data_IF_262077210065
#
_entry.id   IF_262077210065
#
_cell.length_a   1.000
_cell.length_b   1.000
_cell.length_c   1.000
_cell.angle_alpha   90.00
_cell.angle_beta   90.00
_cell.angle_gamma   90.00
#
_symmetry.space_group_name_H-M   'P 1'
#
loop_
_entity.id
_entity.type
_entity.pdbx_description
1 polymer ?
#
# COMPACT_ATOMS: atom_id res chain seq x y z
N UNK A 1 -16.19 4.79 16.07
CA UNK A 1 -15.92 3.65 15.01
C UNK A 1 -16.53 3.70 13.48
N UNK A 2 -15.98 3.32 12.62
CA UNK A 2 -16.67 3.49 10.90
C UNK A 2 -17.88 2.19 11.47
N UNK A 3 -19.25 2.68 10.85
CA UNK A 3 -20.46 1.56 11.08
C UNK A 3 -19.95 0.59 9.58
N UNK A 4 -20.11 -0.54 10.01
CA UNK A 4 -19.72 -2.11 9.59
C UNK A 4 -19.99 -2.28 8.23
N UNK A 5 -20.97 -1.29 8.07
CA UNK A 5 -21.29 -1.87 5.97
C UNK A 5 -20.41 -0.65 5.74
N UNK A 6 -19.78 0.49 5.97
CA UNK A 6 -19.00 1.52 5.15
C UNK A 6 -17.38 1.06 5.75
N UNK A 7 -17.04 0.26 6.48
CA UNK A 7 -15.92 0.57 7.21
C UNK A 7 -14.60 -0.35 6.25
N UNK A 8 -14.32 -0.58 5.02
CA UNK A 8 -13.91 -1.12 4.08
C UNK A 8 -13.74 0.38 3.50
N UNK A 9 -14.60 1.04 2.71
CA UNK A 9 -14.65 1.87 2.39
C UNK A 9 -14.08 3.60 2.66
N UNK A 10 -14.40 3.53 4.09
CA UNK A 10 -13.68 4.73 4.59
C UNK A 10 -12.27 4.02 5.50
N UNK A 11 -11.79 3.08 5.24
CA UNK A 11 -10.42 3.03 5.69
C UNK A 11 -9.65 3.09 4.83
N UNK A 12 -10.53 2.81 3.25
CA UNK A 12 -9.62 2.91 2.29
C UNK A 12 -9.75 4.40 2.05
N UNK A 13 -10.09 5.11 2.75
CA UNK A 13 -9.71 6.70 2.60
C UNK A 13 -8.28 7.01 2.64
N UNK A 14 -7.42 6.32 4.12
CA UNK A 14 -6.18 6.53 4.02
C UNK A 14 -5.34 6.14 2.99
N UNK A 15 -5.58 4.94 1.96
CA UNK A 15 -4.76 4.43 1.11
C UNK A 15 -4.55 5.53 -0.34
N UNK A 16 -6.34 6.46 -0.02
CA UNK A 16 -6.47 7.18 -1.19
C UNK A 16 -5.63 8.44 -0.88
N UNK A 17 -5.74 8.95 0.19
CA UNK A 17 -4.60 10.18 0.63
C UNK A 17 -3.52 10.02 0.42
N UNK A 18 -2.47 8.27 0.56
CA UNK A 18 -1.30 8.20 0.05
C UNK A 18 -1.19 8.17 -1.04
N UNK A 19 -2.42 7.57 -1.96
CA UNK A 19 -2.08 7.91 -3.73
C UNK A 19 -2.32 9.48 -4.19
N UNK A 20 -2.83 10.69 -3.34
CA UNK A 20 -3.08 11.52 -3.96
C UNK A 20 -1.68 12.51 -3.41
N UNK A 21 -1.48 12.03 -2.67
CA UNK A 21 -0.22 12.57 -1.92
C UNK A 21 0.90 12.15 -2.85
N UNK A 22 1.47 11.06 -3.35
CA UNK A 22 2.09 10.60 -4.58
C UNK A 22 1.85 11.26 -5.91
N UNK A 23 0.61 11.27 -6.26
CA UNK A 23 0.21 11.88 -7.04
C UNK A 23 0.61 13.45 -7.56
N UNK A 24 0.23 14.40 -6.09
CA UNK A 24 0.43 15.46 -5.97
C UNK A 24 1.88 15.96 -6.10
N UNK A 25 2.63 15.55 -5.18
CA UNK A 25 3.99 15.28 -5.39
C UNK A 25 4.74 14.84 -6.97
N UNK A 26 4.13 14.52 -7.12
CA UNK A 26 4.71 14.14 -9.01
C UNK A 26 4.70 15.38 -9.62
N UNK A 27 3.49 15.87 -9.51
CA UNK A 27 2.82 16.90 -10.32
C UNK A 27 3.66 18.33 -10.09
N UNK A 28 3.87 18.32 -8.89
CA UNK A 28 5.08 19.40 -8.04
C UNK A 28 6.05 19.22 -8.58
N UNK A 29 6.91 18.37 -8.58
CA UNK A 29 8.16 17.96 -8.68
C UNK A 29 8.18 18.52 -10.29
N UNK A 30 7.39 17.69 -11.08
CA UNK A 30 7.38 18.65 -12.62
C UNK A 30 7.41 19.82 -12.77
N UNK A 31 6.36 20.82 -12.12
CA UNK A 31 6.37 22.54 -11.70
C UNK A 31 7.61 22.63 -11.66
N UNK A 32 8.81 22.08 -10.84
CA UNK A 32 9.68 22.86 -9.50
C UNK A 32 10.91 21.80 -10.55
N UNK A 33 11.31 21.00 -11.45
CA UNK A 33 11.85 20.64 -11.93
C UNK A 33 13.52 21.27 -12.37
N UNK A 34 12.47 22.67 -12.90
CA UNK A 34 13.42 23.51 -14.04
C UNK A 34 14.31 24.43 -12.86
N UNK A 35 13.74 24.37 -11.61
CA UNK A 35 14.29 25.42 -10.46
C UNK A 35 15.68 24.91 -9.76
N UNK A 36 16.86 25.08 -9.59
CA UNK A 36 18.01 25.35 -8.86
C UNK A 36 17.83 24.86 -7.64
N UNK A 37 16.65 25.22 -6.94
CA UNK A 37 16.21 25.30 -5.06
C UNK A 37 15.16 24.37 -5.08
N UNK A 38 14.61 23.64 -6.51
CA UNK A 38 12.78 23.00 -6.86
C UNK A 38 13.09 21.74 -5.63
N UNK A 39 14.08 20.82 -5.16
CA UNK A 39 14.19 20.25 -4.30
C UNK A 39 13.61 20.53 -2.85
N UNK A 40 13.64 22.01 -2.76
CA UNK A 40 14.17 22.57 -1.34
C UNK A 40 12.04 23.02 -1.16
N UNK A 41 11.28 22.85 -2.31
CA UNK A 41 10.00 23.07 -2.55
C UNK A 41 9.07 22.02 -2.42
N UNK A 42 10.03 20.94 -3.13
CA UNK A 42 9.62 19.70 -2.96
C UNK A 42 9.45 19.02 -1.74
N UNK A 43 10.89 18.97 -0.86
CA UNK A 43 10.26 18.52 0.54
C UNK A 43 10.08 19.47 1.44
N UNK A 44 10.02 20.96 0.95
CA UNK A 44 8.89 21.80 2.36
C UNK A 44 7.70 21.39 1.93
N UNK A 45 6.81 21.31 0.80
CA UNK A 45 5.54 21.39 0.82
C UNK A 45 4.56 20.03 1.48
N UNK A 46 5.58 18.58 1.66
CA UNK A 46 5.44 17.84 2.38
C UNK A 46 5.31 18.06 3.91
N UNK A 47 5.68 19.34 4.64
CA UNK A 47 5.14 19.96 5.80
C UNK A 47 3.86 20.57 5.69
N UNK A 48 3.40 21.00 4.38
CA UNK A 48 2.01 21.84 4.87
C UNK A 48 0.65 20.31 4.76
N UNK A 49 0.45 19.17 4.59
CA UNK A 49 -0.60 18.15 5.11
C UNK A 49 0.12 17.70 6.44
N UNK A 50 1.53 17.86 6.69
CA UNK A 50 0.96 17.18 8.55
C UNK A 50 1.11 18.74 9.12
N UNK A 51 1.43 20.32 8.90
CA UNK A 51 0.81 21.15 9.25
C UNK A 51 -0.94 20.89 9.32
N UNK A 52 -1.72 20.58 8.11
CA UNK A 52 -2.96 20.72 8.29
C UNK A 52 -3.31 19.64 9.18
N UNK A 53 -2.81 18.38 8.81
CA UNK A 53 -3.20 17.19 9.78
C UNK A 53 -2.92 17.60 11.32
N UNK A 54 -1.83 18.14 11.61
CA UNK A 54 -1.74 18.69 12.92
C UNK A 54 -2.40 19.99 13.59
N UNK A 55 -3.42 21.04 12.84
CA UNK A 55 -4.06 21.72 13.04
C UNK A 55 -5.46 20.67 13.25
N UNK A 56 -5.62 20.21 11.96
CA UNK A 56 -7.08 19.01 11.93
C UNK A 56 -6.88 18.39 13.09
N UNK A 57 -5.94 17.59 13.80
CA UNK A 57 -5.99 16.74 15.13
C UNK A 57 -6.46 17.67 16.32
N UNK A 58 -6.78 18.83 16.81
CA UNK A 58 -7.00 19.69 17.52
C UNK A 58 -8.32 19.91 17.20
N UNK A 59 -9.09 19.64 16.05
CA UNK A 59 -10.36 19.77 16.16
C UNK A 59 -11.30 18.06 15.80
N UNK A 60 -10.74 16.82 15.48
CA UNK A 60 -11.00 15.52 15.36
C UNK A 60 -11.02 15.50 17.09
N UNK A 61 -12.03 15.14 18.13
CA UNK A 61 -12.44 14.00 18.84
C UNK A 61 -11.02 13.29 19.04
N UNK A 62 -10.74 12.57 19.82
CA UNK A 62 -9.79 11.89 20.38
C UNK A 62 -11.26 10.15 20.06
N UNK A 63 -10.36 8.88 19.69
CA UNK A 63 -10.69 7.86 20.13
C UNK A 63 -11.39 7.31 21.14
N UNK A 64 -12.10 7.33 21.37
CA UNK A 64 -12.45 7.14 23.19
C UNK A 64 -11.59 6.12 24.11
N UNK A 65 -10.96 5.12 23.18
CA UNK A 65 -10.25 4.19 23.85
C UNK A 65 -8.77 5.28 23.51
N UNK A 66 -8.64 6.10 23.30
CA UNK A 66 -7.15 6.63 23.19
C UNK A 66 -6.70 7.99 24.55
N UNK A 67 -7.94 8.44 24.99
CA UNK A 67 -7.71 9.59 26.43
C UNK A 67 -7.64 9.01 27.63
N UNK A 68 -7.96 7.47 27.71
CA UNK A 68 -7.97 7.01 29.12
C UNK A 68 -5.94 6.78 29.42
N UNK A 69 -5.50 6.85 28.40
CA UNK A 69 -3.95 5.88 28.81
C UNK A 69 -2.42 7.01 28.48
N UNK A 70 -2.96 8.15 28.01
CA UNK A 70 -1.48 9.04 27.65
C UNK A 70 -1.54 10.40 27.72
N UNK A 71 -0.98 10.91 29.53
CA UNK A 71 -1.23 12.08 29.59
C UNK A 71 0.17 12.88 29.03
N UNK A 72 0.02 13.44 28.68
CA UNK A 72 1.24 15.05 28.15
C UNK A 72 1.80 14.92 26.97
N UNK A 73 2.67 16.17 26.36
CA UNK A 73 3.23 16.32 25.62
C UNK A 73 4.15 17.11 26.20
N UNK A 74 5.27 17.43 24.98
CA UNK A 74 6.16 18.77 24.38
C UNK A 74 7.36 17.88 24.11
N UNK A 75 8.43 18.92 23.36
CA UNK A 75 9.62 19.24 22.93
C UNK A 75 9.93 18.29 22.01
N UNK A 76 9.70 18.85 20.41
CA UNK A 76 10.24 18.70 19.32
C UNK A 76 10.61 20.12 18.32
N UNK A 77 11.17 21.10 18.86
CA UNK A 77 11.75 22.20 17.65
C UNK A 77 12.96 22.02 17.96
N UNK A 78 13.81 22.37 16.58
CA UNK A 78 15.21 22.41 15.98
C UNK A 78 15.66 21.55 16.00
N UNK A 79 16.34 20.77 14.52
CA UNK A 79 17.49 21.20 13.72
C UNK A 79 17.61 21.58 12.27
N UNK A 80 18.18 22.07 11.73
CA UNK A 80 18.19 22.80 10.38
C UNK A 80 19.14 22.54 9.47
N UNK A 81 18.91 22.38 8.10
CA UNK A 81 19.79 22.57 7.44
C UNK A 81 21.06 22.18 7.11
N UNK A 82 21.75 21.59 6.16
CA UNK A 82 22.81 21.28 5.31
C UNK A 82 22.83 19.76 4.66
N UNK A 83 23.31 19.92 3.19
CA UNK A 83 23.73 20.06 1.98
C UNK A 83 24.07 19.19 0.71
N UNK A 84 24.22 20.52 -0.03
CA UNK A 84 24.70 19.86 -1.39
C UNK A 84 23.80 18.60 -2.27
N UNK A 85 23.67 18.08 -3.42
CA UNK A 85 24.02 18.36 -4.82
C UNK A 85 24.55 17.46 -5.79
N UNK A 86 24.43 17.13 -7.16
CA UNK A 86 24.16 18.27 -8.25
C UNK A 86 23.82 17.43 -9.58
N UNK A 87 22.84 17.61 -10.41
CA UNK A 87 22.66 17.35 -11.88
C UNK A 87 22.31 16.11 -12.14
N UNK A 88 21.42 15.71 -12.90
CA UNK A 88 21.05 15.21 -14.33
C UNK A 88 19.80 15.42 -14.97
N UNK A 89 19.23 15.95 -15.29
CA UNK A 89 18.04 16.78 -16.06
C UNK A 89 17.01 15.87 -17.30
N UNK A 90 17.91 15.52 -18.16
CA UNK A 90 16.42 14.93 -19.27
C UNK A 90 16.46 13.58 -19.24
N UNK A 91 16.79 12.76 -18.59
CA UNK A 91 16.25 11.61 -17.89
C UNK A 91 15.54 11.66 -16.99
N UNK A 92 15.79 12.36 -16.45
CA UNK A 92 14.70 12.75 -15.04
C UNK A 92 13.14 13.24 -15.42
N UNK A 93 13.20 14.21 -16.49
CA UNK A 93 11.97 14.38 -16.92
C UNK A 93 10.79 13.49 -17.58
N UNK A 94 11.62 12.62 -18.21
CA UNK A 94 10.85 11.57 -18.84
C UNK A 94 10.39 10.60 -17.47
N UNK A 95 11.34 10.34 -16.74
CA UNK A 95 10.72 9.07 -15.24
C UNK A 95 9.52 10.29 -14.74
N UNK A 96 9.63 11.48 -14.21
CA UNK A 96 8.61 12.21 -14.48
C UNK A 96 7.00 11.94 -14.86
N UNK A 97 6.97 12.53 -16.08
CA UNK A 97 5.68 12.41 -16.80
C UNK A 97 5.26 10.86 -16.88
N UNK A 98 6.21 9.71 -16.76
CA UNK A 98 6.12 8.26 -16.12
C UNK A 98 5.19 8.19 -14.72
N UNK A 99 5.62 8.79 -14.11
CA UNK A 99 5.45 8.78 -12.50
C UNK A 99 4.26 9.59 -12.44
N UNK A 100 3.75 10.56 -13.17
CA UNK A 100 2.77 11.50 -12.66
C UNK A 100 1.61 10.35 -14.16
N UNK A 101 1.75 9.90 -14.63
CA UNK A 101 0.53 9.24 -15.03
C UNK A 101 0.09 7.52 -14.46
N UNK A 102 1.04 7.29 -13.97
CA UNK A 102 1.16 6.10 -13.42
C UNK A 102 0.15 6.43 -11.49
N UNK A 103 0.89 7.53 -11.31
CA UNK A 103 -0.02 8.46 -9.94
C UNK A 103 -1.60 8.52 -10.27
N UNK A 104 -1.50 8.83 -11.34
CA UNK A 104 -3.33 9.23 -11.77
C UNK A 104 -3.82 8.28 -11.92
N UNK A 105 -3.49 7.04 -12.54
CA UNK A 105 -3.75 5.81 -12.29
C UNK A 105 -4.15 5.25 -11.05
N UNK A 106 -3.15 5.15 -10.50
CA UNK A 106 -3.34 4.87 -9.18
C UNK A 106 -4.26 5.52 -8.24
N UNK A 107 -4.57 6.70 -8.28
CA UNK A 107 -5.35 7.69 -7.62
C UNK A 107 -7.27 7.15 -7.93
N UNK A 108 -6.97 7.06 -10.03
CA UNK A 108 -8.72 6.24 -10.09
C UNK A 108 -8.79 5.15 -9.55
N UNK A 109 -7.81 3.95 -9.72
CA UNK A 109 -7.98 2.68 -9.69
C UNK A 109 -8.12 2.80 -7.61
N UNK A 110 -7.58 3.45 -6.95
CA UNK A 110 -8.19 3.29 -5.47
C UNK A 110 -9.90 3.47 -5.19
N UNK A 111 -10.48 4.82 -5.85
CA UNK A 111 -11.56 5.21 -5.94
C UNK A 111 -12.43 3.64 -6.47
N UNK A 112 -11.85 3.06 -7.25
CA UNK A 112 -12.83 1.79 -7.78
C UNK A 112 -12.92 0.78 -6.75
N UNK A 113 -11.70 0.91 -5.78
CA UNK A 113 -11.68 -0.08 -4.54
C UNK A 113 -12.41 0.32 -3.34
N UNK A 114 -12.03 1.73 -3.51
CA UNK A 114 -13.69 2.26 -2.41
C UNK A 114 -15.02 2.22 -2.43
N UNK A 115 -15.71 1.21 -4.00
CA UNK A 115 -16.62 1.05 -4.09
C UNK A 115 -16.96 -0.52 -4.30
N UNK A 116 -15.94 -1.23 -4.61
CA UNK A 116 -15.64 -2.78 -4.83
C UNK A 116 -15.89 -3.56 -3.79
N UNK A 117 -14.75 -2.94 -2.82
CA UNK A 117 -14.42 -3.82 -1.36
C UNK A 117 -15.41 -3.88 -0.20
N UNK A 118 -16.69 -3.24 -0.43
CA UNK A 118 -17.47 -3.70 0.67
C UNK A 118 -19.01 -4.68 -0.04
N UNK A 119 -18.69 -4.24 -1.60
CA UNK A 119 -19.82 -4.39 -2.79
C UNK A 119 -19.23 -6.44 -2.81
N UNK A 120 -18.13 -6.58 -3.38
CA UNK A 120 -17.70 -7.87 -3.84
C UNK A 120 -16.40 -8.85 -2.48
N UNK A 121 -16.59 -7.86 -1.36
CA UNK A 121 -15.92 -8.66 -0.28
C UNK A 121 -14.27 -8.59 -0.49
N UNK A 122 -13.28 -8.86 0.29
CA UNK A 122 -11.96 -8.29 0.34
C UNK A 122 -11.50 -9.72 -0.41
N UNK A 123 -11.70 -10.93 -0.38
CA UNK A 123 -11.04 -11.85 -0.90
C UNK A 123 -11.60 -12.12 -2.56
N UNK A 124 -12.21 -11.36 -2.78
CA UNK A 124 -12.58 -11.21 -4.33
C UNK A 124 -11.21 -10.67 -4.74
N UNK A 125 -11.32 -9.22 -4.58
CA UNK A 125 -10.60 -8.47 -4.68
C UNK A 125 -8.92 -8.80 -4.56
N UNK A 126 -8.32 -9.52 -3.90
CA UNK A 126 -6.82 -10.29 -3.66
C UNK A 126 -7.15 -11.10 -4.64
N UNK A 127 -7.50 -11.84 -4.86
CA UNK A 127 -7.88 -12.92 -6.44
C UNK A 127 -7.43 -12.48 -7.86
N UNK A 128 -8.45 -11.42 -8.15
CA UNK A 128 -8.66 -10.37 -9.37
C UNK A 128 -7.75 -9.68 -9.32
N UNK A 129 -6.97 -8.52 -8.42
CA UNK A 129 -5.35 -8.00 -8.35
C UNK A 129 -4.71 -8.77 -8.69
N UNK A 130 -4.60 -10.00 -8.26
CA UNK A 130 -3.23 -11.12 -8.06
C UNK A 130 -3.05 -11.62 -9.10
N UNK A 131 -4.46 -12.20 -9.88
CA UNK A 131 -4.30 -12.83 -11.24
C UNK A 131 -3.94 -11.61 -11.95
N UNK A 132 -4.93 -10.32 -12.39
CA UNK A 132 -4.08 -9.26 -13.12
C UNK A 132 -2.64 -8.91 -12.97
N UNK A 133 -2.21 -8.91 -11.70
CA UNK A 133 -0.76 -8.51 -11.46
C UNK A 133 0.13 -9.62 -12.09
N UNK A 134 -0.06 -10.32 -12.02
CA UNK A 134 0.52 -11.94 -12.40
C UNK A 134 0.68 -12.00 -14.08
N UNK A 135 -0.29 -11.19 -14.46
CA UNK A 135 -0.59 -11.40 -16.02
C UNK A 135 0.23 -10.36 -16.79
N UNK A 136 0.05 -8.82 -15.92
CA UNK A 136 0.90 -8.07 -16.68
C UNK A 136 2.87 -7.90 -16.20
N UNK A 137 3.17 -8.81 -15.11
CA UNK A 137 4.60 -8.96 -14.77
C UNK A 137 5.22 -9.72 -16.19
N UNK A 138 4.29 -10.97 -16.25
CA UNK A 138 4.96 -12.02 -17.42
C UNK A 138 4.82 -10.93 -18.56
N UNK A 139 3.56 -10.28 -19.39
CA UNK A 139 4.07 -9.80 -20.18
C UNK A 139 4.98 -8.47 -20.18
N UNK A 140 5.11 -8.02 -19.28
CA UNK A 140 6.39 -6.51 -19.25
C UNK A 140 7.44 -7.37 -19.52
N UNK A 141 7.94 -8.75 -18.42
CA UNK A 141 9.13 -9.45 -18.17
C UNK A 141 9.54 -9.90 -19.99
N UNK A 142 8.73 -10.43 -20.35
CA UNK A 142 8.43 -11.26 -21.71
C UNK A 142 8.80 -10.19 -22.65
N UNK A 143 8.24 -9.66 -22.68
CA UNK A 143 8.03 -7.82 -23.97
C UNK A 143 9.94 -7.02 -23.60
N UNK A 144 10.66 -7.03 -22.48
CA UNK A 144 11.64 -6.60 -22.08
C UNK A 144 12.69 -7.71 -22.64
N UNK A 145 12.80 -9.28 -21.94
CA UNK A 145 13.32 -10.38 -22.59
C UNK A 145 13.60 -10.01 -24.46
N UNK A 146 12.65 -10.06 -25.12
CA UNK A 146 12.22 -10.06 -26.34
C UNK A 146 13.19 -9.38 -26.74
N UNK A 147 13.09 -7.52 -26.63
CA UNK A 147 13.75 -6.71 -26.59
C UNK A 147 15.08 -6.08 -26.61
N UNK A 148 15.77 -6.15 -25.29
CA UNK A 148 16.64 -6.15 -24.78
C UNK A 148 17.48 -7.16 -24.79
N UNK A 149 17.23 -8.64 -24.86
CA UNK A 149 17.97 -9.84 -24.93
C UNK A 149 18.61 -9.97 -23.41
N UNK A 150 20.11 -10.84 -23.88
CA UNK A 150 20.65 -10.91 -22.97
C UNK A 150 21.86 -9.38 -22.63
N UNK A 151 21.89 -9.21 -24.60
CA UNK A 151 23.08 -8.12 -24.57
C UNK A 151 23.25 -6.57 -24.42
N UNK A 152 21.58 -6.36 -23.93
CA UNK A 152 21.24 -5.26 -23.13
C UNK A 152 21.44 -4.36 -24.31
N UNK A 153 21.39 -4.53 -25.39
CA UNK A 153 20.66 -3.27 -26.17
C UNK A 153 20.08 -3.38 -27.31
N UNK A 154 18.74 -2.57 -27.28
CA UNK A 154 18.03 -2.92 -27.66
C UNK A 154 17.09 -1.36 -27.46
N UNK A 155 16.11 -0.94 -28.87
CA UNK A 155 15.46 0.14 -28.47
C UNK A 155 13.82 -0.17 -28.53
N UNK A 156 12.89 0.44 -27.91
CA UNK A 156 11.76 0.41 -28.08
C UNK A 156 10.87 1.46 -29.50
N UNK A 157 10.76 1.14 -30.29
CA UNK A 157 9.54 1.58 -31.26
C UNK A 157 8.59 2.47 -30.44
N UNK A 158 7.98 3.56 -30.49
CA UNK A 158 7.00 4.33 -29.79
C UNK A 158 5.76 3.57 -29.36
N UNK A 159 5.60 2.83 -30.45
CA UNK A 159 3.98 2.14 -29.99
C UNK A 159 4.35 0.76 -28.80
N UNK A 160 5.70 -0.24 -28.68
CA UNK A 160 6.09 -0.82 -27.84
C UNK A 160 6.08 -0.18 -26.33
N UNK A 161 7.01 1.20 -26.62
CA UNK A 161 7.33 2.02 -25.13
C UNK A 161 5.62 2.30 -24.47
N UNK A 162 4.44 3.02 -25.91
CA UNK A 162 3.30 2.81 -25.09
C UNK A 162 2.62 1.44 -24.67
N UNK A 163 2.69 0.52 -25.60
CA UNK A 163 1.91 -0.78 -24.77
C UNK A 163 2.90 -1.52 -23.32
N UNK A 164 4.14 -1.36 -23.17
CA UNK A 164 4.74 -1.42 -22.47
C UNK A 164 4.45 -0.50 -21.07
N UNK A 165 4.52 0.95 -21.36
CA UNK A 165 3.49 1.52 -20.33
C UNK A 165 2.13 1.50 -20.20
N UNK A 166 1.03 0.88 -20.63
CA UNK A 166 -0.08 0.74 -20.35
C UNK A 166 -0.08 -0.96 -19.58
N UNK A 167 0.99 -1.67 -19.83
CA UNK A 167 1.16 -3.21 -18.94
C UNK A 167 1.67 -2.54 -17.47
N UNK A 168 2.31 -1.19 -17.07
CA UNK A 168 2.74 -1.10 -16.12
C UNK A 168 1.73 -0.65 -15.94
N UNK A 169 1.14 0.81 -16.48
CA UNK A 169 -0.27 1.22 -15.31
C UNK A 169 -1.30 -0.01 -15.05
N UNK A 170 -1.40 -1.08 -15.80
CA UNK A 170 -2.24 -1.81 -15.50
C UNK A 170 -1.97 -2.32 -14.38
N UNK A 171 -0.32 -3.18 -14.11
CA UNK A 171 -0.42 -3.50 -13.04
C UNK A 171 -0.27 -2.54 -11.39
N UNK A 172 -0.57 -1.42 -12.07
CA UNK A 172 -0.25 -0.30 -11.02
C UNK A 172 -2.08 -0.19 -10.41
N UNK A 173 -2.57 -0.25 -11.23
CA UNK A 173 -4.10 -0.23 -10.86
C UNK A 173 -4.09 -1.66 -10.11
N UNK A 174 -4.04 -2.57 -10.57
CA UNK A 174 -4.17 -4.27 -10.00
C UNK A 174 -3.81 -3.83 -8.50
N UNK A 175 -2.81 -3.19 -8.30
CA UNK A 175 -2.39 -2.97 -6.81
C UNK A 175 -2.83 -2.11 -6.19
N UNK A 176 -3.33 -0.89 -6.81
CA UNK A 176 -4.16 -0.22 -6.59
C UNK A 176 -5.43 0.01 -5.54
N UNK A 177 -6.50 -1.82 -6.41
CA UNK A 177 -7.35 -1.57 -6.00
C UNK A 177 -7.65 -3.19 -4.87
N UNK A 178 -6.40 -3.73 -4.98
CA UNK A 178 -6.11 -5.09 -3.92
C UNK A 178 -5.22 -4.85 -2.57
N UNK A 179 -3.71 -5.46 -3.14
CA UNK A 179 -2.87 -5.36 -1.99
C UNK A 179 -2.82 -4.15 -1.23
N UNK A 180 -2.27 -3.26 -2.21
CA UNK A 180 -2.52 -1.43 -1.90
C UNK A 180 -3.50 -1.34 -0.36
N UNK A 181 -4.79 -1.40 -0.64
CA UNK A 181 -5.73 -0.28 0.04
C UNK A 181 -5.71 -1.95 1.51
N UNK A 182 -5.79 -3.18 0.88
CA UNK A 182 -6.19 -4.23 1.54
C UNK A 182 -4.93 -4.48 2.62
N UNK A 183 -4.11 -4.52 2.46
CA UNK A 183 -2.77 -4.81 3.22
C UNK A 183 -3.07 -3.70 4.29
N UNK A 184 -3.45 -2.34 4.02
CA UNK A 184 -3.98 -1.80 5.48
C UNK A 184 -5.30 -1.92 6.39
N UNK A 185 -6.17 -2.34 5.64
CA UNK A 185 -8.01 -2.91 5.99
C UNK A 185 -7.86 -4.30 6.72
N UNK A 186 -7.13 -5.10 6.21
CA UNK A 186 -7.24 -6.33 6.89
C UNK A 186 -6.59 -6.23 8.35
N UNK A 187 -5.34 -5.81 8.00
CA UNK A 187 -4.95 -5.88 9.88
C UNK A 187 -5.54 -5.45 11.01
N UNK A 188 -6.54 -4.00 10.38
CA UNK A 188 -7.40 -3.32 11.29
C UNK A 188 -8.58 -4.40 11.57
N UNK A 189 -8.92 -5.14 10.66
CA UNK A 189 -10.43 -5.59 10.92
C UNK A 189 -10.38 -7.37 11.45
N UNK A 190 -9.44 -7.66 11.31
CA UNK A 190 -8.75 -9.64 12.11
C UNK A 190 -8.69 -9.04 13.56
N UNK A 191 -7.80 -8.00 13.66
CA UNK A 191 -7.33 -7.60 15.51
C UNK A 191 -8.60 -7.31 16.33
N UNK A 192 -8.72 -8.24 17.43
CA UNK A 192 -9.42 -7.65 18.43
C UNK A 192 -9.34 -7.05 19.19
N UNK A 193 -10.08 -5.75 19.50
CA UNK A 193 -10.17 -4.70 20.61
C UNK A 193 -8.99 -4.47 21.14
N UNK A 194 -8.50 -5.13 21.76
CA UNK A 194 -7.58 -4.84 22.86
C UNK A 194 -5.87 -4.95 22.25
N UNK A 195 -5.50 -6.06 21.49
CA UNK A 195 -4.32 -5.96 20.73
C UNK A 195 -4.47 -5.29 19.21
N UNK A 196 -5.04 -4.42 18.59
CA UNK A 196 -5.39 -4.05 17.43
C UNK A 196 -4.29 -3.12 17.18
N UNK A 197 -4.15 -2.18 18.24
CA UNK A 197 -2.69 -1.40 18.23
C UNK A 197 -1.53 -2.03 18.55
N UNK A 198 -1.19 -3.14 18.57
CA UNK A 198 -0.15 -4.18 18.71
C UNK A 198 0.26 -4.41 17.27
N UNK A 199 -1.40 -4.76 16.92
CA UNK A 199 -1.31 -6.03 15.55
C UNK A 199 -0.60 -4.37 14.28
N UNK A 200 -1.67 -3.71 14.53
CA UNK A 200 -1.29 -2.43 13.54
C UNK A 200 0.08 -1.90 13.55
N UNK A 201 0.80 -1.49 14.91
CA UNK A 201 2.08 -1.45 14.44
C UNK A 201 2.98 -2.40 14.52
N UNK A 202 2.60 -3.69 14.68
CA UNK A 202 3.51 -5.15 14.27
C UNK A 202 3.45 -5.06 12.27
N UNK A 203 2.32 -4.54 11.73
CA UNK A 203 1.66 -4.65 10.46
C UNK A 203 2.79 -3.86 9.76
N UNK A 204 2.78 -2.18 9.91
CA UNK A 204 3.75 -1.13 10.61
C UNK A 204 5.41 -1.18 9.92
N UNK A 205 5.55 -1.73 10.92
CA UNK A 205 7.16 -2.35 11.12
C UNK A 205 7.31 -3.33 10.51
N UNK A 206 6.52 -4.45 10.14
CA UNK A 206 7.07 -5.31 9.05
C UNK A 206 7.22 -4.77 7.82
N UNK A 207 5.69 -3.79 7.41
CA UNK A 207 6.06 -3.08 6.27
C UNK A 207 7.36 -2.32 5.94
N UNK A 208 7.59 -1.50 6.92
CA UNK A 208 8.93 -0.34 6.81
C UNK A 208 9.75 -1.41 6.51
N UNK A 209 10.15 -2.57 7.44
CA UNK A 209 11.51 -3.28 7.14
C UNK A 209 11.59 -4.29 6.50
N UNK A 210 10.26 -4.77 5.63
CA UNK A 210 10.30 -4.92 4.12
C UNK A 210 10.48 -3.92 2.81
N UNK A 211 9.83 -2.72 3.26
CA UNK A 211 10.03 -1.63 1.58
C UNK A 211 11.54 -1.28 1.83
N UNK A 212 12.08 -1.00 2.83
CA UNK A 212 13.79 -0.72 3.31
C UNK A 212 14.45 -1.76 2.55
N UNK A 213 14.21 -3.43 2.89
CA UNK A 213 14.73 -4.20 2.63
C UNK A 213 15.09 -4.79 1.08
N UNK A 214 13.90 -4.40 0.50
CA UNK A 214 13.21 -4.62 -0.34
C UNK A 214 14.02 -3.63 -1.77
N UNK A 215 14.22 -2.16 -0.92
CA UNK A 215 14.39 -0.71 -2.02
C UNK A 215 16.06 -1.04 -1.88
N UNK A 216 16.89 -1.39 -0.63
CA UNK A 216 18.40 -1.82 -0.90
C UNK A 216 18.87 -3.11 -2.20
N UNK A 217 17.84 -4.14 -2.37
CA UNK A 217 18.05 -5.32 -2.95
C UNK A 217 17.72 -5.07 -4.24
N UNK A 218 16.37 -3.98 -4.54
CA UNK A 218 16.25 -3.85 -5.68
C UNK A 218 17.04 -3.72 -6.97
N UNK A 219 18.03 -2.25 -6.63
CA UNK A 219 19.13 -1.85 -7.31
C UNK A 219 20.08 -3.06 -7.75
N UNK A 220 20.56 -3.45 -6.59
CA UNK A 220 21.06 -4.56 -6.50
C UNK A 220 20.68 -5.82 -8.35
N UNK A 221 19.92 -6.20 -8.05
CA UNK A 221 18.91 -7.32 -9.13
C UNK A 221 18.65 -6.41 -9.93
N UNK A 222 18.18 -4.81 -10.27
CA UNK A 222 18.24 -4.28 -11.72
C UNK A 222 19.55 -4.84 -12.03
N UNK A 223 20.66 -4.45 -11.85
CA UNK A 223 21.78 -4.52 -12.38
C UNK A 223 21.99 -5.90 -12.98
N UNK A 224 21.98 -7.00 -11.95
CA UNK A 224 22.44 -8.57 -12.23
C UNK A 224 21.12 -9.26 -12.61
N UNK A 225 19.90 -8.87 -12.51
CA UNK A 225 19.03 -9.89 -13.23
C UNK A 225 18.31 -9.13 -14.51
N UNK A 226 18.32 -7.31 -14.73
CA UNK A 226 17.75 -7.83 -15.93
C UNK A 226 15.97 -7.61 -15.92
N UNK A 227 15.86 -8.56 -16.44
CA UNK A 227 13.99 -8.98 -16.83
C UNK A 227 13.92 -9.70 -15.90
N UNK A 228 15.08 -10.76 -15.46
CA UNK A 228 14.68 -11.86 -14.77
C UNK A 228 13.94 -11.37 -13.21
N UNK A 229 13.83 -10.04 -13.14
CA UNK A 229 13.19 -9.22 -12.26
C UNK A 229 11.46 -9.40 -11.92
N UNK A 230 11.14 -8.79 -13.17
CA UNK A 230 9.64 -9.27 -13.09
C UNK A 230 8.97 -10.73 -13.14
N UNK A 231 9.88 -11.86 -13.76
CA UNK A 231 9.25 -13.07 -13.02
C UNK A 231 9.80 -13.46 -11.56
N UNK A 232 10.87 -12.80 -10.89
CA UNK A 232 11.10 -13.29 -9.68
C UNK A 232 9.89 -12.47 -8.97
N UNK A 233 9.32 -11.32 -9.11
CA UNK A 233 8.05 -11.21 -8.49
C UNK A 233 6.94 -11.71 -8.63
N UNK A 234 6.57 -12.29 -10.23
CA UNK A 234 5.49 -12.66 -10.70
C UNK A 234 5.30 -14.46 -9.67
N UNK A 235 6.85 -14.87 -9.42
CA UNK A 235 6.41 -15.69 -8.48
C UNK A 235 6.12 -15.13 -7.34
N UNK A 236 6.79 -14.32 -6.69
CA UNK A 236 6.02 -13.82 -5.42
C UNK A 236 4.39 -14.08 -5.34
N UNK A 237 3.78 -12.96 -6.66
CA UNK A 237 2.49 -12.47 -6.46
C UNK A 237 1.61 -14.44 -6.62
N UNK A 238 2.15 -15.19 -7.17
CA UNK A 238 1.48 -16.37 -7.13
C UNK A 238 1.78 -16.94 -5.69
N UNK A 239 2.81 -16.60 -5.16
CA UNK A 239 2.75 -17.12 -3.33
C UNK A 239 1.73 -16.72 -2.41
N UNK A 240 2.21 -15.17 -2.77
CA UNK A 240 1.15 -14.27 -2.16
C UNK A 240 -0.33 -14.76 -2.47
N UNK A 241 -1.46 -14.80 -3.56
CA UNK A 241 -2.10 -14.96 -4.15
C UNK A 241 -2.87 -16.54 -3.64
N UNK A 242 -1.94 -17.58 -3.32
CA UNK A 242 -2.11 -18.74 -3.06
C UNK A 242 -2.33 -19.12 -1.61
N UNK A 243 -1.36 -17.97 -0.73
CA UNK A 243 -1.53 -17.85 0.44
C UNK A 243 -2.77 -17.31 0.85
N UNK A 244 -3.64 -16.47 0.14
CA UNK A 244 -5.19 -15.88 0.02
C UNK A 244 -6.19 -16.59 0.10
N UNK A 245 -5.95 -17.92 -1.30
CA UNK A 245 -6.35 -18.46 -1.29
C UNK A 245 -7.17 -19.71 -0.24
N UNK A 246 -6.18 -19.85 0.64
CA UNK A 246 -6.02 -21.22 1.23
C UNK A 246 -6.34 -21.09 2.92
N UNK A 247 -5.63 -19.87 3.38
CA UNK A 247 -5.45 -19.74 4.82
C UNK A 247 -6.42 -18.20 5.19
N UNK A 248 -7.35 -17.06 3.77
CA UNK A 248 -7.55 -16.20 4.29
C UNK A 248 -8.96 -16.05 4.13
N UNK A 249 -10.00 -16.10 5.23
CA UNK A 249 -11.36 -16.28 5.57
C UNK A 249 -11.83 -14.50 4.79
N UNK A 250 -13.06 -14.84 4.29
CA UNK A 250 -13.80 -13.20 3.91
C UNK A 250 -13.75 -12.75 5.06
N UNK A 251 -13.87 -11.42 5.30
CA UNK A 251 -14.11 -10.39 6.52
C UNK A 251 -15.09 -9.55 6.23
N UNK A 252 -15.98 -9.52 4.93
CA UNK A 252 -16.92 -8.18 4.56
C UNK A 252 -17.78 -8.35 5.68
N UNK A 253 -18.79 -7.07 5.63
CA UNK A 253 -20.10 -7.24 6.75
C UNK A 253 -19.61 -7.71 8.42
N UNK A 254 -18.87 -8.32 8.56
CA UNK A 254 -18.84 -8.97 10.16
C UNK A 254 -18.25 -7.60 10.88
N UNK A 255 -18.92 -7.46 11.84
CA UNK A 255 -18.87 -6.49 13.33
C UNK A 255 -17.13 -7.33 14.03
N UNK A 256 -16.59 -6.08 14.18
CA UNK A 256 -15.25 -6.83 14.74
C UNK A 256 -14.84 -7.32 15.76
N UNK A 257 -15.92 -7.60 16.77
CA UNK A 257 -16.31 -7.96 17.98
C UNK A 257 -16.41 -9.53 17.80
N UNK A 258 -17.21 -9.88 16.24
CA UNK A 258 -17.64 -11.37 16.02
C UNK A 258 -16.23 -11.81 15.15
N UNK A 259 -15.62 -11.32 14.92
CA UNK A 259 -14.01 -11.73 13.99
C UNK A 259 -14.01 -13.30 14.75
N UNK A 260 -13.55 -13.67 15.82
CA UNK A 260 -13.60 -14.95 16.35
C UNK A 260 -14.20 -16.11 15.48
N UNK A 261 -15.80 -15.96 15.52
CA UNK A 261 -16.71 -16.60 14.45
C UNK A 261 -16.16 -16.90 13.43
N UNK A 262 -15.08 -16.20 12.69
CA UNK A 262 -14.63 -16.28 10.93
C UNK A 262 -13.52 -17.28 10.95
N UNK A 263 -12.53 -16.84 12.04
CA UNK A 263 -11.62 -17.84 12.35
C UNK A 263 -11.97 -19.18 12.84
N UNK A 264 -13.29 -19.19 13.23
CA UNK A 264 -13.63 -20.05 14.08
C UNK A 264 -14.26 -21.22 12.84
N UNK A 265 -14.78 -20.36 12.21
CA UNK A 265 -15.51 -21.03 10.46
C UNK A 265 -14.34 -21.80 9.58
N UNK A 266 -13.36 -21.35 9.84
CA UNK A 266 -12.14 -21.96 8.59
C UNK A 266 -10.90 -23.00 9.51
N UNK A 267 -11.27 -24.29 8.23
CA UNK A 267 -10.83 -25.22 8.34
C UNK A 267 -9.40 -25.49 9.31
N UNK A 268 -8.56 -24.13 8.76
CA UNK A 268 -7.19 -24.20 9.41
C UNK A 268 -6.74 -23.83 10.64
N UNK A 269 -7.60 -22.33 10.53
CA UNK A 269 -7.58 -21.36 12.25
C UNK A 269 -8.45 -22.03 13.35
N UNK A 270 -9.76 -22.73 13.09
CA UNK A 270 -10.24 -23.33 14.33
C UNK A 270 -9.43 -23.66 15.13
N UNK A 271 -8.66 -24.21 14.54
CA UNK A 271 -7.39 -25.10 16.14
C UNK A 271 -6.75 -24.05 16.80
N UNK A 272 -6.69 -22.67 16.55
CA UNK A 272 -5.94 -21.69 17.47
C UNK A 272 -7.50 -20.64 18.04
N UNK A 273 -8.60 -20.77 17.90
CA UNK A 273 -9.55 -20.17 18.29
C UNK A 273 -9.90 -20.87 19.57
N UNK A 274 -10.38 -20.40 21.00
CA UNK A 274 -10.40 -21.43 22.24
C UNK A 274 -11.85 -20.44 22.20
N UNK A 275 -13.04 -20.91 22.46
CA UNK A 275 -14.01 -20.76 23.28
C UNK A 275 -13.63 -20.47 24.37
N UNK A 276 -14.08 -18.15 24.56
CA UNK A 276 -14.35 -18.22 25.90
C UNK A 276 -15.32 -18.66 26.50
N UNK A 277 -15.24 -19.88 27.42
CA UNK A 277 -16.51 -20.17 27.79
C UNK A 277 -16.87 -19.06 28.86
N UNK A 278 -17.48 -18.39 29.12
CA UNK A 278 -18.44 -17.33 30.10
C UNK A 278 -19.30 -18.11 31.02
N UNK A 279 -18.53 -18.22 31.75
CA UNK A 279 -19.60 -19.25 33.12
C UNK A 279 -21.02 -17.85 33.53
N UNK A 280 -22.23 -18.62 34.12
CA UNK A 280 -23.06 -17.94 34.80
C UNK A 280 -22.32 -16.61 36.05
N UNK A 281 -21.52 -16.39 36.11
CA UNK A 281 -20.80 -15.75 36.99
C UNK A 281 -19.88 -14.63 37.12
N UNK A 282 -20.01 -14.14 35.48
CA UNK A 282 -19.04 -13.20 35.39
C UNK A 282 -17.88 -13.22 35.80
N UNK A 283 -16.90 -14.21 35.82
CA UNK A 283 -15.46 -14.80 36.17
C UNK A 283 -14.86 -15.41 34.23
N UNK A 284 -13.71 -14.62 34.21
CA UNK A 284 -12.99 -15.27 32.93
C UNK A 284 -12.32 -16.14 33.36
N UNK A 285 -12.35 -17.34 32.87
CA UNK A 285 -11.47 -18.37 32.91
C UNK A 285 -10.52 -18.64 31.93
N UNK A 286 -9.23 -18.42 32.05
CA UNK A 286 -8.23 -18.46 30.77
C UNK A 286 -8.04 -19.69 30.43
#
# INVERSE_FOLDING_TARGET
MAPTKIRGALNIGFQMMITIGILGENIINYFISNLESGWRISLGIRVVPAILLCIGSFFLGDTPNSMIERGQKEGAKKMLQKIHGINNVDEEFQELIGSIITGGVNVIATFVSIFTVDKFGRKILFLEGGVQMFICQIVVGSMITIKFGVSGEGSFIHIEANLLLFFICAYVAAYAWSWGPLGWLIPSEICSLEVRSAGQATNVAVNMLFTFAIAKVFLTMLCHLKFGLFFFFAGFVIIMTIFIVLFFPETNNVPIEEMNKVWKSHWFWTKFVFDVVVDHDHKVVV
#
